data_IF_132308400555
#
_entry.id   IF_132308400555
#
_cell.length_a   1.000
_cell.length_b   1.000
_cell.length_c   1.000
_cell.angle_alpha   90.00
_cell.angle_beta   90.00
_cell.angle_gamma   90.00
#
_symmetry.space_group_name_H-M   'P 1'
#
loop_
_entity.id
_entity.type
_entity.pdbx_description
1 polymer ?
#
# COMPACT_ATOMS: atom_id res chain seq x y z
N UNK A 1 -0.96 -36.48 -15.33
CA UNK A 1 -0.98 -35.24 -15.59
C UNK A 1 -2.10 -34.91 -14.31
N UNK A 2 -1.39 -34.82 -13.17
CA UNK A 2 -2.03 -34.70 -11.80
C UNK A 2 -2.86 -33.50 -12.05
N UNK A 3 -4.11 -33.38 -12.27
CA UNK A 3 -4.59 -31.81 -11.97
C UNK A 3 -4.42 -31.41 -10.72
N UNK A 4 -3.69 -30.11 -10.97
CA UNK A 4 -2.72 -29.34 -10.09
C UNK A 4 -4.06 -28.91 -8.99
N UNK A 5 -3.74 -28.68 -8.15
CA UNK A 5 -5.13 -28.39 -6.34
C UNK A 5 -5.01 -27.15 -7.11
N UNK A 6 -6.41 -25.99 -7.38
CA UNK A 6 -6.71 -24.88 -7.65
C UNK A 6 -5.94 -23.77 -6.30
N UNK A 7 -5.54 -22.88 -7.01
CA UNK A 7 -4.61 -21.78 -6.19
C UNK A 7 -4.97 -21.59 -5.13
N UNK A 8 -4.20 -21.74 -3.87
CA UNK A 8 -4.99 -20.99 -2.60
C UNK A 8 -5.64 -19.38 -2.77
N UNK A 9 -6.71 -19.89 -2.25
CA UNK A 9 -7.83 -18.01 -3.09
C UNK A 9 -6.73 -17.31 -1.53
N UNK A 10 -6.95 -15.84 -2.29
CA UNK A 10 -6.57 -14.57 -1.79
C UNK A 10 -7.21 -14.35 -0.86
N UNK A 11 -7.02 -13.78 0.09
CA UNK A 11 -7.48 -13.19 1.26
C UNK A 11 -7.32 -11.82 1.79
N UNK A 12 -7.72 -10.84 1.44
CA UNK A 12 -7.96 -9.25 1.97
C UNK A 12 -8.68 -8.90 3.05
N UNK A 13 -8.20 -8.65 3.98
CA UNK A 13 -8.38 -7.79 5.17
C UNK A 13 -6.84 -6.98 5.42
N UNK A 14 -7.79 -6.17 6.71
CA UNK A 14 -6.89 -5.28 7.91
C UNK A 14 -6.02 -5.90 8.46
N UNK A 15 -4.87 -5.15 8.53
CA UNK A 15 -3.91 -5.64 9.12
C UNK A 15 -4.27 -4.95 10.97
N UNK A 16 -3.72 -6.33 11.40
CA UNK A 16 -3.62 -6.05 12.85
C UNK A 16 -2.61 -5.77 13.36
N UNK A 17 -1.92 -5.32 15.02
CA UNK A 17 -0.72 -5.76 15.40
C UNK A 17 0.20 -7.46 15.44
N UNK A 18 -0.74 -8.10 15.17
CA UNK A 18 -0.09 -9.45 15.08
C UNK A 18 0.41 -9.78 13.64
N UNK A 19 0.26 -8.42 12.53
CA UNK A 19 0.94 -8.88 11.38
C UNK A 19 2.03 -8.14 11.40
N UNK A 20 2.52 -7.33 12.29
CA UNK A 20 3.94 -6.87 12.35
C UNK A 20 5.06 -7.21 11.94
N UNK A 21 5.19 -9.05 12.72
CA UNK A 21 6.22 -9.59 12.55
C UNK A 21 6.33 -10.44 10.78
N UNK A 22 4.58 -10.52 10.02
CA UNK A 22 5.09 -11.03 8.82
C UNK A 22 4.91 -9.81 7.89
N UNK A 23 5.07 -8.75 8.15
CA UNK A 23 5.00 -7.45 7.17
C UNK A 23 6.53 -6.95 7.51
N UNK A 24 7.08 -6.82 8.37
CA UNK A 24 8.47 -7.15 8.67
C UNK A 24 9.37 -7.98 7.98
N UNK A 25 9.17 -9.14 7.68
CA UNK A 25 9.66 -9.96 7.12
C UNK A 25 9.99 -9.75 5.55
N UNK A 26 8.46 -9.27 5.31
CA UNK A 26 8.41 -8.92 3.92
C UNK A 26 9.17 -7.82 3.45
N UNK A 27 9.53 -6.57 4.59
CA UNK A 27 9.99 -5.65 4.01
C UNK A 27 11.59 -5.52 4.57
N UNK A 28 11.89 -6.07 5.52
CA UNK A 28 13.14 -6.20 5.40
C UNK A 28 14.33 -6.46 4.07
N UNK A 29 13.67 -7.40 3.29
CA UNK A 29 14.91 -7.86 2.22
C UNK A 29 15.04 -6.43 1.24
N UNK A 30 13.71 -5.24 1.13
CA UNK A 30 14.21 -4.31 0.36
C UNK A 30 14.77 -3.20 1.20
N UNK A 31 14.59 -3.36 2.37
CA UNK A 31 15.51 -2.52 2.96
C UNK A 31 17.01 -3.02 2.66
N UNK A 32 17.50 -4.32 3.04
CA UNK A 32 19.08 -4.35 3.46
C UNK A 32 19.72 -4.43 1.75
N UNK A 33 19.09 -4.89 0.90
CA UNK A 33 19.04 -5.07 -0.81
C UNK A 33 18.90 -4.07 -1.63
N UNK A 34 18.07 -3.22 -1.04
CA UNK A 34 17.58 -2.10 -2.59
C UNK A 34 17.26 -1.32 -2.12
N UNK A 35 17.05 -0.04 -3.19
CA UNK A 35 16.81 1.23 -2.95
C UNK A 35 15.12 1.03 -3.36
N UNK A 36 14.87 0.70 -2.95
CA UNK A 36 13.53 0.50 -3.18
C UNK A 36 12.36 0.89 -1.71
N UNK A 37 13.12 0.92 -0.60
CA UNK A 37 12.92 1.87 0.08
C UNK A 37 14.40 2.46 1.15
N UNK A 38 13.94 3.66 1.40
CA UNK A 38 14.89 4.82 1.75
C UNK A 38 15.85 4.32 3.09
N UNK A 39 15.21 3.69 3.92
CA UNK A 39 15.38 3.24 5.17
C UNK A 39 16.53 2.64 5.06
N UNK A 40 17.21 2.43 6.09
CA UNK A 40 18.95 1.92 6.19
C UNK A 40 18.78 0.54 6.87
N UNK A 41 18.06 0.91 8.00
CA UNK A 41 17.73 -0.16 9.33
C UNK A 41 16.35 -0.68 8.93
N UNK A 42 16.27 -2.52 8.71
CA UNK A 42 15.10 -2.57 8.68
C UNK A 42 14.42 -2.18 9.99
N UNK A 43 12.93 -2.59 10.13
CA UNK A 43 12.24 -2.65 11.62
C UNK A 43 11.96 -4.29 12.16
N UNK A 44 12.30 -3.96 12.90
CA UNK A 44 11.67 -4.91 13.67
C UNK A 44 9.92 -5.11 13.81
N UNK A 45 9.72 -7.10 13.85
CA UNK A 45 8.03 -6.98 14.35
C UNK A 45 7.37 -6.25 15.14
N UNK A 46 7.50 -5.63 16.43
CA UNK A 46 7.36 -4.88 17.05
C UNK A 46 7.30 -3.52 16.52
N UNK A 47 8.27 -3.32 15.94
CA UNK A 47 8.01 -1.44 15.42
C UNK A 47 7.24 -1.42 14.35
N UNK A 48 7.11 -2.30 13.20
CA UNK A 48 6.32 -2.93 12.56
C UNK A 48 4.79 -2.84 13.19
N UNK A 49 4.60 -3.41 13.70
CA UNK A 49 3.17 -3.45 14.97
C UNK A 49 2.89 -2.13 15.40
N UNK A 50 3.42 -1.42 15.64
CA UNK A 50 3.21 -0.22 16.26
C UNK A 50 3.22 0.94 15.16
N UNK A 51 3.72 0.57 13.23
CA UNK A 51 3.60 1.16 12.57
C UNK A 51 2.16 0.96 12.03
N UNK A 52 2.09 -0.62 12.15
CA UNK A 52 0.29 -0.81 11.72
C UNK A 52 -0.74 -0.25 12.62
N UNK A 53 -0.36 0.02 14.04
CA UNK A 53 -1.39 0.48 15.36
C UNK A 53 -1.53 2.43 15.11
N UNK A 54 -0.34 2.79 14.69
CA UNK A 54 -0.31 4.90 13.99
C UNK A 54 -1.13 5.18 13.01
N UNK A 55 -1.15 3.82 11.82
CA UNK A 55 -2.01 3.50 11.26
C UNK A 55 -3.21 3.62 10.23
N UNK A 56 -3.73 2.40 11.21
CA UNK A 56 -5.21 2.57 11.50
C UNK A 56 -6.28 3.25 12.51
N UNK A 57 -5.52 3.83 13.52
CA UNK A 57 -5.93 4.88 13.86
C UNK A 57 -6.61 5.60 12.84
N UNK A 58 -6.15 6.01 11.54
CA UNK A 58 -6.64 6.73 10.90
C UNK A 58 -6.88 6.57 9.44
N UNK A 59 -6.09 5.57 8.82
CA UNK A 59 -5.95 5.20 6.80
C UNK A 59 -5.83 3.73 7.60
N UNK A 60 -6.22 3.10 6.02
CA UNK A 60 -6.35 1.74 5.94
C UNK A 60 -4.47 0.95 5.72
N UNK A 61 -4.73 0.31 6.44
CA UNK A 61 -3.33 -0.56 6.21
C UNK A 61 -4.06 -2.23 5.90
N UNK A 62 -3.69 -2.58 4.57
CA UNK A 62 -4.28 -4.23 4.43
C UNK A 62 -3.12 -4.89 3.95
N UNK A 63 -3.28 -6.15 4.33
CA UNK A 63 -2.60 -7.59 4.09
C UNK A 63 -3.55 -8.45 3.14
N UNK A 64 -2.64 -8.97 2.24
CA UNK A 64 -3.05 -10.26 1.25
C UNK A 64 -2.63 -11.66 1.86
N UNK A 65 -3.31 -12.50 2.46
CA UNK A 65 -2.78 -13.59 2.64
C UNK A 65 -3.25 -14.64 1.36
N UNK A 66 -1.86 -15.67 0.93
CA UNK A 66 -2.30 -16.75 0.36
C UNK A 66 -2.03 -17.99 0.77
N UNK A 67 -2.58 -19.04 1.55
CA UNK A 67 -2.60 -20.09 2.25
C UNK A 67 -3.05 -19.98 3.71
N UNK A 68 -3.35 -19.06 4.12
CA UNK A 68 -2.88 -18.16 5.71
C UNK A 68 -2.07 -17.52 6.26
N UNK A 69 -1.01 -17.35 4.95
CA UNK A 69 0.25 -16.70 5.50
C UNK A 69 0.18 -15.44 4.61
N UNK A 70 0.36 -14.46 5.18
CA UNK A 70 0.53 -12.72 4.83
C UNK A 70 1.72 -12.45 3.85
N UNK A 71 1.21 -12.37 2.35
CA UNK A 71 2.65 -12.15 1.64
C UNK A 71 2.53 -11.03 0.99
N UNK A 72 1.97 -10.04 0.94
CA UNK A 72 1.68 -8.82 0.54
C UNK A 72 0.94 -7.91 1.50
N UNK A 73 1.32 -6.67 1.55
CA UNK A 73 0.84 -5.41 2.28
C UNK A 73 0.92 -4.01 1.39
N UNK A 74 -0.53 -3.54 1.75
CA UNK A 74 -0.38 -2.33 1.40
C UNK A 74 -1.11 -0.88 2.46
N UNK A 75 -0.61 0.04 2.65
CA UNK A 75 -1.30 1.26 3.29
C UNK A 75 -1.12 2.77 2.93
N UNK A 76 -2.13 3.44 3.15
CA UNK A 76 -1.79 4.78 3.20
C UNK A 76 -1.62 5.49 4.49
N UNK A 77 -0.60 6.60 4.69
CA UNK A 77 -0.15 7.84 5.41
C UNK A 77 -0.61 8.55 5.21
N UNK A 78 -0.31 10.31 6.08
CA UNK A 78 -0.58 11.47 5.35
C UNK A 78 0.72 11.93 4.49
N UNK A 79 0.15 12.34 3.78
CA UNK A 79 1.09 13.11 3.13
C UNK A 79 2.25 14.18 3.19
N UNK A 80 1.40 15.43 3.96
CA UNK A 80 2.21 16.16 4.64
C UNK A 80 1.40 16.68 6.40
N UNK A 81 2.27 17.10 7.01
CA UNK A 81 1.37 17.58 8.25
C UNK A 81 0.17 18.56 8.29
N UNK A 82 -0.33 19.71 7.25
CA UNK A 82 -0.66 20.79 7.00
C UNK A 82 -1.79 20.41 6.63
N UNK A 83 -3.20 21.06 7.36
CA UNK A 83 -4.33 20.53 7.22
C UNK A 83 -5.09 20.46 5.59
N UNK A 84 -4.51 21.65 4.80
CA UNK A 84 -4.58 22.01 3.66
C UNK A 84 -4.24 20.32 2.69
N UNK A 85 -3.46 19.53 3.53
CA UNK A 85 -3.34 18.23 2.72
C UNK A 85 -4.20 16.99 3.36
N UNK A 86 -5.35 17.32 4.51
CA UNK A 86 -5.67 16.48 4.79
C UNK A 86 -6.98 15.54 3.92
N UNK A 87 -7.17 15.63 2.64
CA UNK A 87 -7.45 14.63 1.07
C UNK A 87 -6.49 14.20 0.76
N UNK A 88 -5.16 14.17 0.90
CA UNK A 88 -4.10 13.69 0.28
C UNK A 88 -3.58 12.71 0.82
N UNK A 89 -3.35 11.08 0.51
CA UNK A 89 -2.78 10.54 0.95
C UNK A 89 -1.41 9.58 0.24
N UNK A 90 -0.53 9.13 0.72
CA UNK A 90 0.70 8.84 0.49
C UNK A 90 0.41 6.88 0.50
N UNK A 91 0.71 6.16 -0.53
CA UNK A 91 0.23 4.65 -0.80
C UNK A 91 1.64 4.38 -0.74
N UNK A 92 1.93 3.16 -0.11
CA UNK A 92 2.98 2.18 -0.07
C UNK A 92 2.28 0.66 -0.51
N UNK A 93 3.08 0.08 -1.18
CA UNK A 93 2.97 -1.20 -1.21
C UNK A 93 3.93 -2.13 -1.27
N UNK A 94 4.34 -3.79 -0.38
CA UNK A 94 5.08 -4.29 -0.54
C UNK A 94 4.84 -5.66 -0.80
N UNK A 95 5.50 -6.67 -1.57
CA UNK A 95 5.19 -8.13 -2.08
C UNK A 95 6.39 -8.91 -1.29
N UNK A 96 6.09 -10.01 -0.70
CA UNK A 96 7.08 -10.88 -0.58
C UNK A 96 7.58 -11.41 -2.31
N UNK A 97 8.88 -11.17 -1.66
CA UNK A 97 10.04 -11.22 -2.89
C UNK A 97 10.16 -12.21 -3.94
N UNK A 98 9.52 -13.58 -3.68
CA UNK A 98 9.41 -15.11 -3.89
C UNK A 98 7.77 -14.96 -4.82
N UNK A 99 6.96 -14.08 -4.43
CA UNK A 99 6.23 -14.02 -4.79
C UNK A 99 5.35 -12.77 -5.87
N UNK A 100 6.43 -12.36 -6.25
CA UNK A 100 6.12 -10.89 -7.28
C UNK A 100 5.78 -11.56 -8.58
N UNK A 101 4.98 -9.93 -9.69
CA UNK A 101 4.12 -10.93 -10.62
C UNK A 101 2.51 -11.75 -10.59
N UNK A 102 2.50 -12.14 -9.05
CA UNK A 102 1.55 -13.12 -8.92
C UNK A 102 0.03 -12.57 -8.60
N UNK A 103 -0.04 -11.07 -8.81
CA UNK A 103 -1.31 -10.07 -8.54
C UNK A 103 -1.28 -9.59 -7.52
N UNK A 104 -0.76 -10.20 -6.16
CA UNK A 104 -0.78 -9.81 -4.70
C UNK A 104 -0.82 -8.01 -4.81
N UNK A 105 0.29 -7.99 -5.14
CA UNK A 105 0.26 -6.30 -4.99
C UNK A 105 -0.92 -5.60 -5.73
N UNK A 106 -1.44 -6.12 -6.56
CA UNK A 106 -2.60 -5.95 -7.44
C UNK A 106 -3.75 -5.51 -5.90
N UNK A 107 -4.04 -6.75 -6.01
CA UNK A 107 -4.65 -7.06 -5.10
C UNK A 107 -4.92 -6.62 -3.71
N UNK A 108 -3.87 -5.87 -2.89
CA UNK A 108 -3.47 -5.04 -1.94
C UNK A 108 -3.81 -3.70 -2.50
N UNK A 109 -3.30 -3.29 -3.24
CA UNK A 109 -3.78 -2.11 -3.69
C UNK A 109 -4.84 -1.10 -3.98
N UNK A 110 -5.68 -2.41 -4.72
CA UNK A 110 -7.31 -2.35 -5.32
C UNK A 110 -7.82 -2.26 -3.60
N UNK A 111 -7.85 -3.07 -3.22
CA UNK A 111 -8.65 -2.92 -1.96
C UNK A 111 -8.31 -1.88 -0.73
N UNK A 112 -6.94 -1.03 -0.75
CA UNK A 112 -6.37 -0.03 -0.46
C UNK A 112 -7.27 1.20 -1.21
N UNK A 113 -7.48 1.48 -2.39
CA UNK A 113 -7.52 2.59 -3.41
C UNK A 113 -9.28 2.37 -2.94
N UNK A 114 -10.06 1.36 -2.69
CA UNK A 114 -11.35 1.37 -2.61
C UNK A 114 -11.54 1.75 -0.86
N UNK A 115 -10.88 1.44 0.00
CA UNK A 115 -11.45 1.83 1.13
C UNK A 115 -11.18 3.61 1.35
N UNK A 116 -9.73 3.90 0.67
CA UNK A 116 -9.72 5.38 0.33
C UNK A 116 -10.70 6.21 -0.07
N UNK A 117 -11.42 5.78 -0.78
CA UNK A 117 -12.67 6.37 -1.60
C UNK A 117 -13.75 6.44 -0.45
N UNK A 118 -14.21 5.14 0.28
CA UNK A 118 -14.94 4.99 1.34
C UNK A 118 -14.42 6.23 2.40
N UNK A 119 -13.35 6.19 2.90
CA UNK A 119 -12.64 7.51 3.29
C UNK A 119 -13.28 8.99 2.99
N UNK A 120 -13.57 8.89 1.65
CA UNK A 120 -13.51 10.47 1.30
C UNK A 120 -12.50 11.31 0.43
N UNK A 121 -11.00 10.26 0.92
CA UNK A 121 -9.98 10.94 -0.09
C UNK A 121 -10.16 11.41 -1.25
N UNK A 122 -9.56 12.70 -1.67
CA UNK A 122 -9.54 13.03 -3.05
C UNK A 122 -8.31 12.62 -3.76
N UNK A 123 -6.86 12.65 -3.16
CA UNK A 123 -5.81 12.13 -4.31
C UNK A 123 -4.77 11.20 -3.29
N UNK A 124 -4.57 10.08 -4.08
CA UNK A 124 -3.79 9.09 -3.49
C UNK A 124 -2.49 9.18 -4.33
N UNK A 125 -1.39 9.62 -3.68
CA UNK A 125 -0.25 9.63 -4.14
C UNK A 125 0.78 8.17 -4.02
N UNK A 126 1.71 8.50 -4.72
CA UNK A 126 2.76 7.22 -4.86
C UNK A 126 4.55 7.80 -5.03
N UNK A 127 5.03 7.76 -4.36
CA UNK A 127 6.95 8.18 -4.77
C UNK A 127 7.41 6.20 -4.94
N UNK A 128 7.80 6.55 -5.81
CA UNK A 128 8.31 4.81 -6.32
C UNK A 128 10.10 5.16 -7.22
N UNK A 129 10.84 4.66 -6.40
CA UNK A 129 12.57 5.07 -6.30
C UNK A 129 12.53 4.39 -7.67
N UNK A 130 13.28 4.99 -8.41
CA UNK A 130 13.81 4.76 -9.82
C UNK A 130 15.21 4.03 -10.05
N UNK A 131 15.19 3.28 -10.96
CA UNK A 131 14.20 2.14 -11.90
C UNK A 131 13.41 1.04 -11.48
N UNK A 132 11.80 1.37 -11.05
CA UNK A 132 11.46 0.30 -10.67
C UNK A 132 10.19 -0.11 -11.17
N UNK A 133 10.24 -0.65 -12.89
CA UNK A 133 9.40 -1.13 -14.16
C UNK A 133 8.25 -1.62 -13.65
N UNK A 134 8.56 -2.83 -12.52
CA UNK A 134 7.30 -3.55 -11.70
C UNK A 134 6.50 -2.51 -10.93
N UNK A 135 7.36 -1.71 -10.26
CA UNK A 135 5.80 -0.80 -9.22
C UNK A 135 5.55 0.21 -10.44
N UNK A 136 6.12 0.64 -11.23
CA UNK A 136 5.30 1.92 -12.16
C UNK A 136 4.00 0.97 -12.93
N UNK A 137 4.56 -0.67 -13.34
CA UNK A 137 3.13 -0.86 -14.05
C UNK A 137 2.71 -1.34 -13.23
N UNK A 138 2.59 -1.76 -12.22
CA UNK A 138 1.87 -2.14 -11.15
C UNK A 138 0.62 -0.49 -10.74
N UNK A 139 1.33 0.62 -10.40
CA UNK A 139 0.58 1.80 -10.42
C UNK A 139 0.00 2.57 -11.44
N UNK A 140 0.51 1.95 -12.81
CA UNK A 140 -0.36 2.53 -14.14
C UNK A 140 -1.39 1.72 -14.14
N UNK A 141 -1.46 0.44 -13.97
CA UNK A 141 -2.44 -0.71 -14.10
C UNK A 141 -3.80 -0.42 -12.90
N UNK A 142 -3.78 0.13 -11.95
CA UNK A 142 -4.88 1.10 -11.36
C UNK A 142 -4.97 2.46 -11.59
N UNK A 143 -4.34 2.53 -12.60
CA UNK A 143 -4.71 4.45 -13.21
C UNK A 143 -3.87 5.61 -12.29
N UNK A 144 -2.83 5.36 -11.67
CA UNK A 144 -2.09 6.09 -11.29
C UNK A 144 -1.33 6.82 -12.42
N UNK A 145 -1.44 8.12 -12.57
CA UNK A 145 -0.52 9.27 -13.53
C UNK A 145 0.87 9.81 -13.17
N UNK A 146 1.52 9.57 -13.80
CA UNK A 146 3.21 10.24 -13.35
C UNK A 146 2.95 11.88 -13.09
N UNK A 147 3.20 12.36 -12.23
CA UNK A 147 3.26 13.83 -12.17
C UNK A 147 4.85 14.37 -12.08
N UNK A 148 5.17 13.75 -11.78
CA UNK A 148 6.84 14.50 -11.61
C UNK A 148 7.89 13.68 -10.96
N UNK A 149 9.01 13.74 -11.15
CA UNK A 149 10.51 13.00 -10.91
C UNK A 149 11.30 14.21 -9.83
N UNK A 150 11.68 13.36 -9.04
CA UNK A 150 13.12 13.64 -8.12
C UNK A 150 14.30 13.35 -8.57
N UNK A 151 15.15 13.79 -9.50
CA UNK A 151 16.80 13.12 -9.29
C UNK A 151 17.43 13.33 -8.37
N UNK A 152 17.83 12.15 -8.18
CA UNK A 152 19.30 12.11 -7.02
C UNK A 152 18.57 12.74 -5.62
N UNK A 153 17.79 11.89 -5.19
CA UNK A 153 16.71 12.42 -3.88
C UNK A 153 17.31 12.05 -2.60
N UNK A 154 17.65 10.46 -2.81
CA UNK A 154 17.89 9.87 -1.85
C UNK A 154 19.47 9.18 -2.20
N UNK A 155 20.50 9.28 -0.91
CA UNK A 155 21.31 7.94 -0.90
C UNK A 155 21.37 6.72 -0.20
N UNK A 156 21.79 5.79 -1.20
CA UNK A 156 21.91 4.27 -0.57
C UNK A 156 22.82 3.24 -1.27
N UNK A 157 23.07 2.80 -1.31
CA UNK A 157 24.07 1.44 -1.41
C UNK A 157 24.86 2.07 -2.27
N UNK A 158 25.64 3.31 -1.93
CA UNK A 158 26.64 3.58 -2.59
C UNK A 158 26.54 4.86 -4.19
N UNK A 159 24.54 4.93 -3.95
CA UNK A 159 24.37 5.79 -5.15
C UNK A 159 23.52 6.78 -5.13
N UNK A 160 23.34 7.67 -5.60
CA UNK A 160 22.14 8.59 -5.80
C UNK A 160 21.46 7.78 -6.10
N UNK A 161 19.13 7.77 -5.85
CA UNK A 161 18.54 7.61 -6.27
C UNK A 161 17.35 8.75 -6.38
N UNK A 162 16.98 8.71 -7.67
CA UNK A 162 15.26 9.59 -8.09
C UNK A 162 14.55 8.94 -7.79
N UNK A 163 13.45 9.39 -7.41
CA UNK A 163 11.63 9.40 -7.13
C UNK A 163 11.06 10.01 -8.10
N UNK A 164 10.51 9.02 -8.66
CA UNK A 164 9.22 9.47 -9.47
C UNK A 164 7.66 9.35 -8.73
N UNK A 165 6.91 10.70 -9.11
CA UNK A 165 5.73 10.26 -8.12
C UNK A 165 4.53 10.15 -9.11
N UNK A 166 3.55 9.22 -8.89
CA UNK A 166 2.44 9.22 -9.31
C UNK A 166 1.13 9.74 -8.52
N UNK A 167 0.25 10.20 -9.16
CA UNK A 167 -1.20 10.01 -8.64
C UNK A 167 -2.49 9.55 -9.23
N UNK A 168 -3.37 9.03 -8.36
CA UNK A 168 -4.53 8.51 -8.23
C UNK A 168 -5.56 10.09 -8.16
N UNK A 169 -6.69 10.39 -8.99
CA UNK A 169 -7.69 10.90 -8.08
C UNK A 169 -8.77 9.72 -7.86
N UNK A 170 -8.90 10.10 -6.71
CA UNK A 170 -9.87 9.13 -5.88
C UNK A 170 -11.43 9.29 -6.18
N UNK A 171 -11.78 10.56 -5.95
CA UNK A 171 -12.84 11.18 -5.80
C UNK A 171 -12.88 12.76 -7.13
N UNK A 172 -14.47 13.41 -7.13
CA UNK A 172 -14.30 14.46 -7.97
C UNK A 172 -13.47 15.59 -7.38
N UNK A 173 -13.56 16.89 -7.67
CA UNK A 173 -12.84 17.97 -7.37
C UNK A 173 -14.14 18.89 -6.79
N UNK A 174 -15.26 18.58 -5.60
CA UNK A 174 -15.89 18.85 -5.03
C UNK A 174 -15.72 21.01 -4.26
N UNK A 175 -16.33 21.65 -4.33
CA UNK A 175 -16.04 22.98 -3.60
C UNK A 175 -15.66 23.45 -2.49
N UNK A 176 -16.29 22.39 -1.67
CA UNK A 176 -16.19 22.16 -0.24
C UNK A 176 -15.96 20.40 -0.32
N UNK A 177 -15.00 20.18 0.20
CA UNK A 177 -14.99 18.53 0.60
C UNK A 177 -15.55 18.14 1.61
N UNK A 178 -16.04 17.12 2.04
CA UNK A 178 -16.32 16.51 3.04
C UNK A 178 -15.34 16.38 4.10
N UNK A 179 -15.31 16.08 5.68
CA UNK A 179 -13.93 15.56 6.20
C UNK A 179 -13.49 14.29 5.72
N UNK A 180 -12.55 13.65 5.92
CA UNK A 180 -12.02 12.43 5.80
C UNK A 180 -12.93 11.76 6.97
N UNK A 181 -13.50 10.75 6.47
CA UNK A 181 -14.00 9.47 7.51
C UNK A 181 -12.48 8.85 8.35
N UNK A 182 -12.31 8.53 9.25
CA UNK A 182 -11.33 7.62 10.01
C UNK A 182 -11.84 6.04 10.09
N UNK A 183 -10.97 5.51 9.81
CA UNK A 183 -10.97 4.16 9.06
C UNK A 183 -11.85 3.57 10.32
N UNK A 184 -11.54 3.80 11.52
CA UNK A 184 -12.56 3.07 13.02
C UNK A 184 -13.79 3.35 12.21
N UNK A 185 -13.84 4.48 12.06
CA UNK A 185 -15.46 4.38 11.98
C UNK A 185 -16.40 3.67 10.59
N UNK A 186 -15.73 2.82 9.87
CA UNK A 186 -15.66 2.21 8.76
C UNK A 186 -15.86 0.75 9.44
N UNK A 187 -15.83 0.45 10.26
CA UNK A 187 -14.85 -1.07 10.72
C UNK A 187 -16.57 -1.54 11.27
N UNK A 188 -16.59 -2.93 10.73
CA UNK A 188 -17.78 -3.48 10.86
C UNK A 188 -18.75 -3.26 9.84
N UNK A 189 -18.83 -2.31 8.91
CA UNK A 189 -19.89 -1.76 8.21
C UNK A 189 -19.81 -2.63 6.45
N UNK A 190 -20.73 -2.80 6.12
CA UNK A 190 -20.65 -3.96 4.68
C UNK A 190 -19.98 -3.35 3.46
N UNK A 191 -19.74 -2.06 3.43
CA UNK A 191 -18.88 -1.31 2.58
C UNK A 191 -17.61 -1.43 2.59
N UNK A 192 -17.16 -1.50 4.01
CA UNK A 192 -15.88 -1.90 4.27
C UNK A 192 -15.38 -3.51 3.73
N UNK A 193 -16.29 -4.30 4.44
CA UNK A 193 -16.53 -5.48 4.05
C UNK A 193 -16.42 -5.77 2.48
N UNK A 194 -17.28 -5.08 1.58
CA UNK A 194 -17.21 -5.22 0.05
C UNK A 194 -15.75 -4.52 -0.29
N UNK A 195 -15.68 -3.24 -0.23
CA UNK A 195 -14.29 -3.03 -0.38
C UNK A 195 -13.21 -3.99 -0.05
N UNK A 196 -12.92 -4.42 0.99
CA UNK A 196 -11.90 -5.46 1.05
C UNK A 196 -12.22 -6.93 0.55
N UNK A 197 -13.42 -7.90 -0.12
CA UNK A 197 -14.11 -8.94 -0.25
C UNK A 197 -14.33 -8.77 -1.81
N UNK A 198 -13.76 -7.79 -2.35
CA UNK A 198 -14.23 -7.51 -4.08
C UNK A 198 -13.28 -8.18 -4.85
N UNK A 199 -12.10 -8.72 -4.44
CA UNK A 199 -10.75 -9.12 -5.48
C UNK A 199 -10.23 -10.56 -5.51
N UNK A 200 -11.78 -11.77 -5.36
CA UNK A 200 -11.53 -12.70 -5.56
C UNK A 200 -11.92 -13.09 -6.46
N UNK A 201 -11.73 -12.92 -7.79
CA UNK A 201 -12.43 -13.08 -9.00
C UNK A 201 -12.09 -11.58 -10.73
N UNK A 202 -11.03 -12.47 -10.86
CA UNK A 202 -10.65 -12.64 -12.48
C UNK A 202 -9.64 -13.13 -12.87
#
# INVERSE_FOLDING_TARGET
MTAGDPPDPLHVRLATPADGAACAAIYEPYVATTSVSFELEAPTGDEMADRIVGTVARSPWVVVELGGVVRSYAYGTRHRDRAAYDWTIETTVYVDRDLRGRGLGRAAMRALVAVLRLQGFHLAVAGITAPNPGSVALHRSLGFERIGEFGAMGWKLDAWHGVEWFALELSSRDPIPDPVIPLPDLVGTPELAAALGGHGGA
#
